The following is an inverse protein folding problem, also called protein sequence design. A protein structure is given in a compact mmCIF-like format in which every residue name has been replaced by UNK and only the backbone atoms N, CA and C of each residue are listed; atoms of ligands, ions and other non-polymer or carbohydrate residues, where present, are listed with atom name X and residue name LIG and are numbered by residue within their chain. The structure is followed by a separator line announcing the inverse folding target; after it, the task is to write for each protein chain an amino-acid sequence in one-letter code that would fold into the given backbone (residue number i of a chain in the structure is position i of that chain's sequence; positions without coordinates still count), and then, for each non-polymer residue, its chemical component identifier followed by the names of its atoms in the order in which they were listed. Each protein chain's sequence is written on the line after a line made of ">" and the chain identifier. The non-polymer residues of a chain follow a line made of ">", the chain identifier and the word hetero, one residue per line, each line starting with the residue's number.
data_IF_815905263082
#
_entry.id   IF_815905263082
#
_cell.length_a   1.000
_cell.length_b   1.000
_cell.length_c   1.000
_cell.angle_alpha   90.00
_cell.angle_beta   90.00
_cell.angle_gamma   90.00
#
_symmetry.space_group_name_H-M   'P 1'
#
loop_
_entity.id
_entity.type
_entity.pdbx_description
1 polymer ?
#
# COMPACT_ATOMS: atom_id res chain seq x y z
N UNK A 1 -36.75 -32.14 54.33
CA UNK A 1 -35.98 -31.05 53.65
C UNK A 1 -34.32 -31.79 53.06
N UNK A 2 -34.23 -31.69 51.41
CA UNK A 2 -33.24 -32.13 50.57
C UNK A 2 -33.67 -31.11 49.51
N UNK A 3 -32.94 -30.53 49.10
CA UNK A 3 -32.87 -29.35 47.82
C UNK A 3 -32.47 -30.38 46.53
N UNK A 4 -33.15 -29.78 45.09
CA UNK A 4 -32.82 -30.64 44.43
C UNK A 4 -32.06 -29.46 43.09
N UNK A 5 -30.67 -29.75 43.44
CA UNK A 5 -29.59 -28.58 42.79
C UNK A 5 -30.29 -28.54 41.30
N UNK A 6 -30.37 -27.60 40.58
CA UNK A 6 -30.30 -27.59 39.31
C UNK A 6 -28.88 -27.18 38.59
N UNK A 7 -28.31 -28.14 37.47
CA UNK A 7 -27.35 -27.48 36.77
C UNK A 7 -27.65 -26.74 35.66
N UNK A 8 -27.72 -25.76 35.78
CA UNK A 8 -27.84 -24.68 34.37
C UNK A 8 -25.96 -24.85 33.89
N UNK A 9 -25.91 -25.74 32.26
CA UNK A 9 -25.28 -25.77 31.53
C UNK A 9 -24.97 -24.66 30.70
N UNK A 10 -24.52 -23.27 30.59
CA UNK A 10 -24.28 -22.72 29.79
C UNK A 10 -23.30 -22.66 28.18
N UNK A 11 -24.05 -23.11 27.08
CA UNK A 11 -23.55 -23.40 26.21
C UNK A 11 -22.88 -21.38 25.51
N UNK A 12 -21.73 -21.40 25.67
CA UNK A 12 -21.47 -20.50 24.96
C UNK A 12 -20.87 -20.81 23.30
N UNK A 13 -21.63 -20.40 22.69
CA UNK A 13 -21.65 -20.41 21.26
C UNK A 13 -20.74 -19.61 20.62
N UNK A 14 -19.76 -19.85 20.36
CA UNK A 14 -18.43 -19.30 19.98
C UNK A 14 -18.76 -18.75 18.45
N UNK A 15 -19.43 -17.31 18.57
CA UNK A 15 -19.27 -16.91 17.10
C UNK A 15 -18.02 -16.80 16.34
N UNK A 16 -17.13 -17.58 15.65
CA UNK A 16 -16.50 -17.26 14.89
C UNK A 16 -16.75 -16.21 13.50
N UNK A 17 -16.40 -14.83 14.14
CA UNK A 17 -16.82 -13.77 12.86
C UNK A 17 -15.81 -14.01 12.01
N UNK A 18 -16.31 -14.85 11.00
CA UNK A 18 -15.85 -15.18 9.71
C UNK A 18 -15.90 -13.80 8.75
N UNK A 19 -14.95 -12.90 8.21
CA UNK A 19 -15.24 -12.18 7.03
C UNK A 19 -16.22 -12.24 5.90
N UNK A 20 -16.81 -11.42 5.91
CA UNK A 20 -17.99 -12.07 5.04
C UNK A 20 -18.08 -10.89 3.79
N UNK A 21 -17.59 -11.41 2.49
CA UNK A 21 -17.02 -10.86 1.41
C UNK A 21 -18.91 -10.16 0.78
N UNK A 22 -18.74 -9.07 0.52
CA UNK A 22 -20.09 -8.81 -0.13
C UNK A 22 -20.42 -9.12 -1.36
N UNK A 23 -22.02 -9.19 -1.52
CA UNK A 23 -22.42 -9.84 -2.98
C UNK A 23 -21.76 -9.44 -3.84
N UNK A 24 -21.86 -10.28 -4.98
CA UNK A 24 -21.33 -9.91 -6.06
C UNK A 24 -22.45 -8.91 -7.01
N UNK A 25 -22.02 -8.12 -7.52
CA UNK A 25 -22.69 -6.96 -8.45
C UNK A 25 -22.56 -6.83 -9.43
N UNK A 26 -23.65 -6.97 -10.81
CA UNK A 26 -23.47 -6.92 -12.02
C UNK A 26 -22.93 -5.13 -12.07
N UNK A 27 -21.82 -5.19 -13.22
CA UNK A 27 -21.61 -3.87 -13.30
C UNK A 27 -22.01 -3.10 -15.23
N UNK A 28 -23.00 -4.36 -15.63
CA UNK A 28 -23.46 -3.86 -16.70
C UNK A 28 -24.88 -4.47 -16.96
N UNK A 29 -25.58 -4.35 -16.85
CA UNK A 29 -27.53 -4.70 -16.54
C UNK A 29 -28.27 -5.25 -17.86
N UNK A 30 -26.93 -5.05 -18.94
CA UNK A 30 -27.39 -6.61 -20.15
C UNK A 30 -28.40 -5.58 -21.02
N UNK A 31 -28.79 -4.15 -20.53
CA UNK A 31 -29.75 -3.27 -21.33
C UNK A 31 -29.36 -1.83 -22.15
N UNK A 32 -28.46 -1.46 -20.75
CA UNK A 32 -28.19 0.42 -21.10
C UNK A 32 -27.00 0.66 -20.65
N UNK A 33 -26.16 1.68 -21.00
CA UNK A 33 -24.87 1.83 -20.25
C UNK A 33 -25.08 2.99 -19.10
N UNK A 34 -26.22 2.72 -17.97
CA UNK A 34 -26.39 3.26 -17.11
C UNK A 34 -25.51 3.00 -16.41
N UNK A 35 -24.98 4.08 -15.79
CA UNK A 35 -23.63 4.07 -14.38
C UNK A 35 -22.81 4.03 -15.63
N UNK A 36 -22.01 4.49 -16.93
CA UNK A 36 -21.18 4.45 -17.54
C UNK A 36 -21.18 5.70 -18.29
N UNK A 37 -19.53 6.49 -18.17
CA UNK A 37 -19.49 7.37 -19.03
C UNK A 37 -18.06 7.17 -19.92
N UNK A 38 -18.04 8.30 -21.29
CA UNK A 38 -17.27 7.73 -21.76
C UNK A 38 -15.85 8.88 -21.49
N UNK A 39 -14.56 8.77 -22.02
CA UNK A 39 -14.15 9.28 -21.76
C UNK A 39 -12.39 9.12 -22.53
N UNK A 40 -11.64 9.90 -22.60
CA UNK A 40 -10.17 10.23 -23.51
C UNK A 40 -10.65 10.74 -25.44
N UNK A 41 -11.73 9.41 -25.52
CA UNK A 41 -11.89 9.71 -26.94
C UNK A 41 -13.35 9.28 -27.67
N UNK A 42 -13.17 8.68 -28.50
CA UNK A 42 -14.67 9.01 -29.27
C UNK A 42 -15.32 7.83 -29.71
N UNK A 43 -14.29 6.93 -29.97
CA UNK A 43 -14.82 5.87 -30.46
C UNK A 43 -16.05 4.89 -29.34
N UNK A 44 -17.10 4.33 -29.97
CA UNK A 44 -18.33 3.97 -29.98
C UNK A 44 -18.60 2.87 -29.01
N UNK A 45 -19.85 2.66 -28.16
CA UNK A 45 -19.87 1.88 -27.30
C UNK A 45 -21.55 1.88 -27.81
N UNK A 46 -21.91 0.23 -27.54
CA UNK A 46 -23.54 -0.02 -28.31
C UNK A 46 -24.10 -1.23 -26.99
N UNK A 47 -25.10 -1.31 -26.87
CA UNK A 47 -25.49 -2.73 -26.25
C UNK A 47 -26.36 -3.56 -27.04
N UNK A 48 -26.00 -4.69 -27.03
CA UNK A 48 -25.91 -5.83 -28.16
C UNK A 48 -26.25 -7.23 -27.53
N UNK A 49 -27.58 -7.83 -27.60
CA UNK A 49 -27.85 -9.45 -27.32
C UNK A 49 -26.91 -9.51 -25.96
N UNK A 50 -27.31 -8.35 -24.90
CA UNK A 50 -26.67 -8.49 -23.49
C UNK A 50 -25.37 -8.14 -23.15
N UNK A 51 -24.30 -8.01 -24.19
CA UNK A 51 -23.31 -7.16 -24.08
C UNK A 51 -23.03 -5.88 -24.47
N UNK A 52 -22.06 -5.42 -23.97
CA UNK A 52 -21.23 -4.13 -24.30
C UNK A 52 -20.20 -4.48 -25.53
N UNK A 53 -20.66 -3.77 -26.85
CA UNK A 53 -19.69 -3.59 -28.03
C UNK A 53 -19.03 -2.31 -28.00
N UNK A 54 -17.87 -2.10 -28.21
CA UNK A 54 -17.03 -1.23 -28.56
C UNK A 54 -16.50 -1.75 -29.91
N UNK A 55 -16.55 -0.40 -30.56
CA UNK A 55 -16.25 -0.28 -32.13
C UNK A 55 -14.82 0.96 -32.16
N UNK A 56 -14.16 0.43 -32.78
CA UNK A 56 -12.78 1.53 -33.34
C UNK A 56 -13.48 2.33 -34.09
N UNK A 57 -12.94 3.83 -33.93
CA UNK A 57 -13.57 4.86 -34.82
C UNK A 57 -12.28 5.67 -35.46
N UNK A 58 -12.37 5.63 -36.52
CA UNK A 58 -11.03 6.57 -37.47
C UNK A 58 -10.46 7.86 -36.75
N UNK A 59 -9.62 8.19 -36.43
CA UNK A 59 -9.07 9.09 -35.80
C UNK A 59 -9.45 9.31 -34.10
N UNK A 60 -9.99 8.32 -33.55
CA UNK A 60 -9.89 8.61 -31.98
C UNK A 60 -8.85 7.72 -31.36
N UNK A 61 -8.60 8.83 -30.58
CA UNK A 61 -7.59 8.31 -29.41
C UNK A 61 -8.05 6.99 -28.57
N UNK A 62 -7.47 6.90 -27.52
CA UNK A 62 -7.62 5.72 -26.69
C UNK A 62 -9.10 6.46 -25.90
N UNK A 63 -9.97 5.35 -26.18
CA UNK A 63 -11.49 5.46 -25.71
C UNK A 63 -11.41 4.46 -24.72
N UNK A 64 -12.40 4.96 -23.07
CA UNK A 64 -13.03 4.27 -22.44
C UNK A 64 -14.19 4.58 -22.23
N UNK A 65 -14.87 3.29 -22.15
CA UNK A 65 -16.69 3.41 -21.22
C UNK A 65 -15.89 3.55 -19.72
N UNK A 66 -16.08 4.00 -19.04
CA UNK A 66 -15.63 3.96 -17.50
C UNK A 66 -16.77 3.56 -16.36
N UNK A 67 -16.69 2.82 -15.49
CA UNK A 67 -17.90 2.94 -14.42
C UNK A 67 -18.25 4.41 -13.59
N UNK A 68 -19.16 5.40 -13.34
CA UNK A 68 -19.53 6.48 -12.88
C UNK A 68 -19.04 5.83 -11.45
N UNK A 69 -18.90 4.86 -10.94
CA UNK A 69 -18.97 4.61 -9.46
C UNK A 69 -17.16 4.25 -9.24
N UNK A 70 -16.42 4.51 -8.63
CA UNK A 70 -14.85 3.97 -8.29
C UNK A 70 -15.25 2.83 -6.73
N UNK A 71 -14.05 1.82 -7.01
CA UNK A 71 -13.61 0.78 -6.68
C UNK A 71 -12.91 0.74 -5.95
N UNK A 72 -12.21 0.07 -4.62
CA UNK A 72 -11.28 0.16 -4.14
C UNK A 72 -10.91 -1.45 -3.78
N UNK A 73 -10.62 -2.32 -2.60
CA UNK A 73 -10.69 -4.02 -2.95
C UNK A 73 -11.88 -4.47 -3.34
N UNK A 74 -11.73 -5.49 -4.11
CA UNK A 74 -12.46 -6.10 -4.93
C UNK A 74 -11.96 -6.94 -5.76
N UNK A 75 -13.08 -8.35 -6.07
CA UNK A 75 -12.87 -9.17 -7.22
C UNK A 75 -13.45 -9.02 -8.48
N UNK A 76 -12.91 -8.44 -9.45
CA UNK A 76 -13.98 -8.14 -10.99
C UNK A 76 -13.54 -9.26 -12.05
N UNK A 77 -14.90 -9.74 -12.35
CA UNK A 77 -15.39 -10.75 -13.33
C UNK A 77 -15.63 -10.26 -15.08
N UNK A 78 -15.24 -11.15 -15.61
CA UNK A 78 -15.76 -10.68 -17.04
C UNK A 78 -15.28 -11.56 -18.02
N UNK A 79 -16.24 -11.65 -19.41
CA UNK A 79 -16.12 -12.55 -19.94
C UNK A 79 -15.69 -11.17 -21.35
N UNK A 80 -14.56 -11.45 -22.25
CA UNK A 80 -14.21 -10.54 -23.24
C UNK A 80 -13.97 -11.32 -24.44
N UNK A 81 -14.48 -10.83 -25.79
CA UNK A 81 -13.81 -11.44 -27.12
C UNK A 81 -13.24 -9.77 -28.28
N UNK A 82 -12.42 -9.86 -28.36
CA UNK A 82 -11.65 -9.15 -28.98
C UNK A 82 -11.63 -9.58 -30.94
N UNK A 83 -11.49 -8.96 -31.34
CA UNK A 83 -11.17 -8.85 -32.31
C UNK A 83 -9.37 -9.14 -32.65
N UNK A 84 -8.75 -9.59 -33.62
CA UNK A 84 -7.48 -10.01 -33.27
C UNK A 84 -6.40 -8.97 -33.62
N UNK A 85 -6.94 -7.86 -34.76
CA UNK A 85 -5.90 -6.83 -35.30
C UNK A 85 -6.55 -5.90 -33.88
N UNK A 86 -7.05 -5.55 -33.12
CA UNK A 86 -7.70 -4.55 -32.06
C UNK A 86 -7.03 -5.06 -31.21
N UNK A 87 -6.10 -4.28 -30.20
CA UNK A 87 -5.43 -3.68 -28.73
C UNK A 87 -6.64 -3.66 -27.90
N UNK A 88 -6.89 -3.79 -26.55
CA UNK A 88 -8.16 -3.45 -25.57
C UNK A 88 -7.21 -3.68 -24.20
N UNK A 89 -8.22 -3.57 -23.06
CA UNK A 89 -7.52 -3.49 -21.90
C UNK A 89 -8.84 -3.14 -21.20
N UNK A 90 -8.76 -3.70 -19.77
CA UNK A 90 -9.69 -3.55 -18.89
C UNK A 90 -8.91 -2.46 -17.43
N UNK A 91 -9.16 -0.93 -17.61
CA UNK A 91 -8.44 -0.41 -16.14
C UNK A 91 -9.30 -0.76 -15.01
N UNK A 92 -8.38 -0.63 -14.06
CA UNK A 92 -8.96 -1.17 -12.98
C UNK A 92 -8.02 0.02 -11.77
N UNK A 93 -8.48 0.51 -10.36
CA UNK A 93 -8.28 1.35 -9.83
C UNK A 93 -7.69 2.97 -11.19
N UNK A 94 -7.97 2.78 -12.16
CA UNK A 94 -7.63 4.30 -12.96
C UNK A 94 -8.15 5.32 -12.39
N UNK A 95 -7.75 6.57 -12.99
CA UNK A 95 -8.27 7.36 -12.45
C UNK A 95 -8.60 8.47 -14.11
N UNK A 96 -8.90 9.37 -13.64
CA UNK A 96 -9.50 10.53 -14.99
C UNK A 96 -9.38 11.79 -14.57
N UNK A 97 -8.63 12.41 -15.69
CA UNK A 97 -7.50 13.30 -15.11
C UNK A 97 -8.65 14.38 -15.13
N UNK A 98 -8.93 15.63 -13.57
CA UNK A 98 -9.75 16.42 -14.14
C UNK A 98 -8.69 17.80 -14.01
N UNK A 99 -7.64 17.93 -14.56
CA UNK A 99 -6.78 19.10 -15.34
C UNK A 99 -5.86 18.39 -16.13
N UNK A 100 -4.87 19.49 -16.27
CA UNK A 100 -3.95 19.20 -16.90
C UNK A 100 -2.64 18.46 -15.93
N UNK A 101 -2.47 17.03 -15.81
CA UNK A 101 -1.73 16.68 -14.79
C UNK A 101 -0.45 16.20 -15.19
N UNK A 102 1.13 16.21 -14.41
CA UNK A 102 2.19 16.06 -14.75
C UNK A 102 2.53 15.42 -13.84
N UNK A 103 3.44 14.01 -14.11
CA UNK A 103 4.00 12.91 -13.62
C UNK A 103 5.70 13.05 -13.95
N UNK A 104 6.52 12.67 -12.91
CA UNK A 104 7.82 12.34 -13.15
C UNK A 104 7.80 10.80 -12.75
N UNK A 105 8.00 9.99 -13.37
CA UNK A 105 8.77 8.29 -13.35
C UNK A 105 10.03 8.13 -13.31
N UNK A 106 10.34 7.20 -13.14
CA UNK A 106 12.27 6.36 -13.18
C UNK A 106 11.41 5.42 -14.20
N UNK A 107 11.84 5.43 -15.62
CA UNK A 107 11.60 4.26 -16.39
C UNK A 107 12.73 3.07 -16.18
N UNK A 108 12.26 2.29 -16.86
CA UNK A 108 12.88 0.71 -16.60
C UNK A 108 14.42 0.97 -16.86
N UNK A 109 14.76 2.25 -17.51
CA UNK A 109 16.26 2.67 -17.82
C UNK A 109 17.19 3.21 -16.27
N UNK A 110 15.98 3.51 -15.61
CA UNK A 110 16.42 3.93 -14.39
C UNK A 110 16.28 5.89 -14.32
N UNK A 111 16.05 6.41 -15.51
CA UNK A 111 16.10 7.78 -16.03
C UNK A 111 14.79 8.43 -15.45
N UNK A 112 14.86 9.64 -15.28
CA UNK A 112 13.28 10.13 -15.10
C UNK A 112 12.76 10.73 -16.57
N UNK A 113 11.42 10.41 -16.66
CA UNK A 113 10.45 10.76 -18.10
C UNK A 113 9.29 11.40 -17.01
N UNK A 114 9.06 12.52 -18.02
CA UNK A 114 8.55 13.12 -17.84
C UNK A 114 7.17 12.87 -18.87
N UNK A 115 5.72 12.76 -17.88
CA UNK A 115 4.84 12.80 -18.62
C UNK A 115 3.55 13.64 -18.61
N UNK A 116 3.25 14.33 -19.25
CA UNK A 116 1.50 15.00 -19.38
C UNK A 116 0.53 14.61 -19.87
N UNK A 117 -0.63 14.74 -18.81
CA UNK A 117 -1.86 14.31 -19.84
C UNK A 117 -2.63 15.31 -19.74
N UNK A 118 -3.85 15.43 -20.36
CA UNK A 118 -4.62 16.73 -20.64
C UNK A 118 -5.99 16.18 -19.56
N UNK A 119 -6.73 17.06 -19.03
CA UNK A 119 -8.46 16.83 -19.11
C UNK A 119 -8.72 16.03 -19.16
N UNK A 120 -9.23 14.62 -18.50
CA UNK A 120 -10.45 13.99 -19.02
C UNK A 120 -9.46 12.62 -20.02
N UNK A 121 -8.39 13.16 -19.64
CA UNK A 121 -7.47 11.32 -20.19
C UNK A 121 -7.69 10.43 -18.83
N UNK A 122 -7.59 9.35 -18.83
CA UNK A 122 -8.05 7.84 -18.07
C UNK A 122 -6.30 7.42 -18.09
N UNK A 123 -6.10 7.54 -16.84
CA UNK A 123 -4.40 6.53 -16.36
C UNK A 123 -4.36 6.14 -15.12
N UNK A 124 -3.70 5.11 -15.31
CA UNK A 124 -3.84 4.02 -14.11
C UNK A 124 -3.05 2.93 -14.89
N UNK A 125 -3.91 1.69 -13.75
CA UNK A 125 -3.39 0.36 -14.00
C UNK A 125 -4.56 -0.07 -15.28
N UNK A 126 -4.09 -1.08 -16.02
CA UNK A 126 -4.40 -1.38 -17.07
C UNK A 126 -4.22 -3.09 -17.29
N UNK A 127 -4.99 -3.77 -17.08
CA UNK A 127 -4.79 -5.24 -17.66
C UNK A 127 -5.49 -5.75 -19.54
N UNK A 128 -3.65 -5.92 -19.82
CA UNK A 128 -4.34 -6.43 -20.70
C UNK A 128 -4.76 -7.07 -21.77
N UNK A 129 -5.45 -6.69 -22.99
CA UNK A 129 -6.18 -7.45 -23.84
C UNK A 129 -5.33 -7.54 -25.01
N UNK A 130 -4.81 -8.44 -26.00
CA UNK A 130 -4.09 -8.47 -27.32
C UNK A 130 -4.20 -9.34 -28.01
N UNK A 131 -4.14 -9.76 -29.34
CA UNK A 131 -3.49 -10.91 -29.89
C UNK A 131 -2.97 -12.08 -29.39
N UNK A 132 -3.21 -13.23 -29.14
CA UNK A 132 -3.01 -14.51 -28.17
C UNK A 132 -1.40 -14.53 -28.30
N UNK A 133 -0.83 -14.85 -29.55
CA UNK A 133 0.79 -14.35 -29.91
C UNK A 133 1.42 -13.61 -29.90
N UNK A 134 0.81 -12.58 -28.93
CA UNK A 134 1.58 -11.43 -27.76
C UNK A 134 2.12 -12.20 -26.60
N UNK A 135 1.28 -12.92 -26.32
CA UNK A 135 1.53 -13.62 -24.56
C UNK A 135 1.49 -12.58 -23.29
N UNK A 136 0.88 -11.51 -23.76
CA UNK A 136 0.60 -10.23 -23.42
C UNK A 136 -0.76 -10.09 -21.99
N UNK A 137 -1.60 -11.05 -22.71
CA UNK A 137 -2.86 -11.05 -22.12
C UNK A 137 -3.00 -10.98 -20.23
N UNK A 138 -3.94 -10.55 -19.77
CA UNK A 138 -4.21 -10.37 -18.28
C UNK A 138 -2.17 -9.99 -17.79
N UNK A 139 -1.46 -9.35 -18.39
CA UNK A 139 -0.50 -8.39 -18.25
C UNK A 139 -1.09 -6.87 -17.40
N UNK A 140 -0.24 -6.49 -16.64
CA UNK A 140 -0.74 -5.16 -16.09
C UNK A 140 0.23 -3.80 -16.84
N UNK A 141 -0.29 -2.87 -17.71
CA UNK A 141 0.44 -1.72 -17.88
C UNK A 141 -0.26 -0.33 -17.32
N UNK A 142 0.75 0.11 -16.88
CA UNK A 142 -0.07 1.77 -16.54
C UNK A 142 -0.07 2.27 -17.73
N UNK A 143 -0.90 3.19 -17.95
CA UNK A 143 -1.68 3.61 -18.66
C UNK A 143 -1.84 4.97 -18.99
N UNK A 144 -0.89 5.67 -19.81
CA UNK A 144 -0.70 7.14 -19.48
C UNK A 144 0.00 8.21 -18.23
N UNK A 145 0.17 7.09 -17.54
CA UNK A 145 1.02 7.44 -16.75
C UNK A 145 2.31 7.13 -16.60
N UNK A 146 2.82 5.78 -16.48
CA UNK A 146 4.52 5.31 -16.49
C UNK A 146 4.64 4.77 -17.96
N UNK A 147 3.99 4.78 -18.61
CA UNK A 147 3.89 4.30 -19.58
C UNK A 147 4.38 3.17 -19.97
N UNK A 148 4.65 2.16 -19.51
CA UNK A 148 5.05 0.60 -19.47
C UNK A 148 4.46 -0.35 -18.80
N UNK A 149 4.96 -1.47 -19.20
CA UNK A 149 4.32 -3.27 -18.30
C UNK A 149 4.97 -2.92 -16.80
N UNK A 150 4.14 -2.84 -15.83
CA UNK A 150 4.37 -2.95 -14.58
C UNK A 150 4.79 -4.38 -13.70
N UNK A 151 3.69 -5.23 -14.72
CA UNK A 151 3.91 -6.25 -14.49
C UNK A 151 4.22 -7.45 -15.66
N UNK A 152 4.73 -7.68 -16.86
CA UNK A 152 4.67 -8.51 -17.30
C UNK A 152 3.47 -10.43 -17.32
N UNK A 153 3.23 -10.76 -18.33
CA UNK A 153 2.85 -12.37 -17.97
C UNK A 153 3.66 -12.94 -17.82
N UNK A 154 3.34 -13.96 -16.34
CA UNK A 154 4.86 -14.85 -16.03
C UNK A 154 5.61 -15.40 -17.14
N UNK A 155 6.82 -16.13 -16.59
CA UNK A 155 7.54 -16.60 -18.03
C UNK A 155 7.10 -18.32 -17.59
N UNK A 156 5.89 -18.26 -18.20
CA UNK A 156 5.28 -19.61 -18.33
C UNK A 156 4.44 -19.95 -19.22
N UNK A 157 4.57 -21.19 -19.95
CA UNK A 157 3.59 -21.35 -21.60
C UNK A 157 2.23 -21.55 -21.08
N UNK A 158 1.33 -21.82 -19.91
CA UNK A 158 0.29 -22.06 -20.27
C UNK A 158 -0.39 -20.42 -19.75
N UNK A 159 0.44 -19.82 -18.77
CA UNK A 159 0.03 -18.31 -18.74
C UNK A 159 0.01 -17.21 -19.86
N UNK A 160 1.40 -17.40 -20.77
CA UNK A 160 1.36 -16.74 -21.87
C UNK A 160 -0.06 -17.32 -23.48
N UNK A 161 -0.07 -18.69 -23.14
CA UNK A 161 -1.14 -19.37 -24.16
C UNK A 161 -3.26 -19.59 -23.53
N UNK A 162 -3.13 -18.61 -22.26
CA UNK A 162 -4.00 -18.59 -21.55
C UNK A 162 -5.46 -18.24 -22.51
N UNK A 163 -5.05 -16.81 -23.45
CA UNK A 163 -5.90 -16.43 -24.17
C UNK A 163 -6.18 -16.70 -25.43
N UNK A 164 -7.21 -16.99 -25.81
CA UNK A 164 -7.81 -17.69 -26.82
C UNK A 164 -8.39 -16.58 -28.15
N UNK A 165 -7.67 -16.43 -28.93
CA UNK A 165 -8.14 -15.77 -30.33
C UNK A 165 -9.86 -15.95 -30.66
N UNK A 166 -10.54 -15.00 -31.34
CA UNK A 166 -11.80 -15.34 -31.86
C UNK A 166 -12.96 -16.32 -30.66
N UNK A 167 -12.32 -16.30 -29.74
CA UNK A 167 -13.41 -16.94 -28.51
C UNK A 167 -13.47 -15.92 -27.10
N UNK A 168 -14.52 -16.26 -26.60
CA UNK A 168 -14.87 -15.74 -25.17
C UNK A 168 -13.58 -16.31 -24.29
N UNK A 169 -12.61 -15.47 -23.78
CA UNK A 169 -12.41 -15.63 -22.74
C UNK A 169 -12.49 -15.24 -21.00
N UNK A 170 -12.77 -15.71 -20.28
CA UNK A 170 -12.99 -15.39 -18.63
C UNK A 170 -12.06 -14.66 -18.02
N UNK A 171 -11.70 -13.46 -17.81
CA UNK A 171 -11.08 -12.73 -16.94
C UNK A 171 -11.07 -12.81 -15.22
N UNK A 172 -10.71 -12.78 -14.65
CA UNK A 172 -10.69 -12.55 -13.06
C UNK A 172 -9.41 -11.80 -12.85
N UNK A 173 -9.87 -10.83 -12.14
CA UNK A 173 -8.83 -9.59 -11.18
C UNK A 173 -9.14 -9.59 -10.07
N UNK A 174 -8.09 -9.73 -8.80
CA UNK A 174 -8.45 -9.49 -7.46
C UNK A 174 -7.42 -8.20 -7.16
N UNK A 175 -7.57 -7.38 -6.85
CA UNK A 175 -7.17 -5.91 -6.31
C UNK A 175 -7.83 -6.19 -4.27
N UNK A 176 -6.63 -6.37 -4.00
CA UNK A 176 -6.18 -6.31 -2.40
C UNK A 176 -5.85 -5.76 -1.44
N UNK A 177 -5.30 -4.39 -0.99
CA UNK A 177 -5.09 -3.63 0.03
C UNK A 177 -3.89 -2.97 -1.60
N UNK A 178 -2.33 -3.61 -1.49
CA UNK A 178 -1.69 -3.21 -2.77
C UNK A 178 -1.21 -4.40 -4.05
N UNK A 179 -2.17 -5.86 -3.87
CA UNK A 179 -2.07 -6.57 -4.12
C UNK A 179 -2.80 -6.95 -5.53
N UNK A 180 -2.40 -6.78 -6.30
CA UNK A 180 -3.19 -6.90 -7.59
C UNK A 180 -2.94 -8.71 -8.36
N UNK A 181 -4.12 -9.54 -8.72
CA UNK A 181 -3.85 -10.73 -9.50
C UNK A 181 -4.18 -10.30 -10.33
N UNK A 182 -4.06 -11.22 -11.67
CA UNK A 182 -4.92 -11.71 -12.65
C UNK A 182 -5.02 -12.84 -13.50
N UNK A 183 -6.29 -13.35 -14.05
CA UNK A 183 -6.07 -14.63 -14.01
C UNK A 183 -7.05 -14.77 -15.54
N UNK A 184 -6.63 -15.14 -16.66
CA UNK A 184 -7.24 -15.74 -17.59
C UNK A 184 -7.30 -17.15 -17.93
N UNK A 185 -8.79 -17.32 -18.32
CA UNK A 185 -9.32 -18.64 -18.71
C UNK A 185 -8.74 -19.49 -17.32
N UNK A 186 -8.89 -19.15 -15.86
CA UNK A 186 -8.62 -19.82 -14.93
C UNK A 186 -6.75 -20.06 -14.52
N UNK A 187 -5.74 -19.67 -15.35
CA UNK A 187 -4.57 -19.50 -15.66
C UNK A 187 -4.09 -18.26 -14.99
N UNK A 188 -3.42 -18.09 -13.78
CA UNK A 188 -2.90 -17.05 -13.24
C UNK A 188 -1.45 -16.21 -14.22
N UNK A 189 -1.83 -15.15 -14.17
CA UNK A 189 -0.78 -14.14 -15.29
C UNK A 189 -0.27 -13.71 -14.60
N UNK A 190 -0.40 -13.06 -13.45
CA UNK A 190 0.55 -11.73 -13.03
C UNK A 190 -0.01 -11.73 -11.18
N UNK A 191 0.83 -11.93 -10.49
CA UNK A 191 0.96 -11.51 -9.25
C UNK A 191 1.88 -10.06 -9.27
N UNK A 192 1.19 -8.93 -8.61
CA UNK A 192 2.11 -7.32 -8.55
C UNK A 192 1.84 -7.15 -7.43
N UNK A 193 2.51 -6.13 -6.58
CA UNK A 193 2.21 -5.22 -5.51
C UNK A 193 2.80 -3.98 -5.68
N UNK A 194 1.80 -3.06 -5.56
CA UNK A 194 1.94 -1.52 -5.90
C UNK A 194 0.53 -0.90 -5.48
N UNK A 195 1.27 0.20 -4.54
CA UNK A 195 0.27 0.90 -3.68
C UNK A 195 -0.15 2.23 -4.21
N UNK A 196 -0.05 2.43 -5.33
CA UNK A 196 0.30 3.92 -6.21
C UNK A 196 -1.09 4.34 -6.28
N UNK A 197 -2.53 3.71 -6.41
CA UNK A 197 -3.69 3.92 -6.60
C UNK A 197 -4.26 2.82 -5.47
N UNK A 198 -5.60 3.34 -4.51
CA UNK A 198 -6.24 2.74 -3.47
C UNK A 198 -7.24 2.18 -4.21
N UNK A 199 -7.75 3.04 -4.89
CA UNK A 199 -9.30 2.96 -5.67
C UNK A 199 -8.96 3.87 -6.94
N UNK A 200 -10.06 3.79 -7.54
CA UNK A 200 -10.19 4.41 -8.64
C UNK A 200 -11.52 3.66 -9.84
N UNK A 201 -11.65 3.87 -10.98
CA UNK A 201 -12.80 3.62 -11.86
C UNK A 201 -12.32 2.06 -12.78
N UNK A 202 -13.28 1.51 -12.71
CA UNK A 202 -13.22 0.65 -14.13
C UNK A 202 -13.56 0.96 -15.50
N UNK A 203 -12.73 0.40 -16.52
CA UNK A 203 -13.03 1.03 -18.14
C UNK A 203 -12.28 0.12 -18.92
N UNK A 204 -13.29 0.07 -19.50
CA UNK A 204 -13.72 -0.81 -20.49
C UNK A 204 -12.70 -0.13 -21.81
N UNK A 205 -11.57 -0.52 -22.65
CA UNK A 205 -10.88 0.15 -23.16
C UNK A 205 -11.47 0.00 -24.64
N UNK A 206 -11.29 0.91 -25.93
CA UNK A 206 -11.32 0.73 -27.16
C UNK A 206 -10.05 1.29 -28.05
N UNK A 207 -8.80 0.78 -28.18
CA UNK A 207 -7.72 1.43 -28.41
C UNK A 207 -7.61 2.02 -29.64
N UNK A 208 -6.73 3.08 -30.29
CA UNK A 208 -7.00 4.28 -31.40
C UNK A 208 -6.37 3.48 -32.13
N UNK A 209 -7.40 3.16 -33.37
CA UNK A 209 -6.30 2.80 -34.54
C UNK A 209 -5.83 3.78 -35.82
N UNK A 210 -4.84 4.05 -35.57
CA UNK A 210 -3.86 4.63 -36.94
C UNK A 210 -4.14 4.12 -38.23
N UNK A 211 -3.38 4.41 -39.33
CA UNK A 211 -3.92 4.48 -40.54
C UNK A 211 -4.58 3.69 -41.33
N UNK A 212 -3.97 2.63 -40.16
CA UNK A 212 -4.68 1.07 -40.67
C UNK A 212 -5.85 0.71 -39.91
N UNK A 213 -6.97 1.68 -40.48
CA UNK A 213 -8.15 1.08 -39.58
C UNK A 213 -9.01 0.35 -40.47
N UNK A 214 -9.91 -0.44 -39.40
CA UNK A 214 -11.10 -1.22 -39.82
C UNK A 214 -11.89 -0.99 -38.68
N UNK A 215 -13.32 -0.93 -38.38
CA UNK A 215 -13.91 -0.95 -37.40
C UNK A 215 -14.19 -2.25 -36.58
N UNK A 216 -13.05 -2.56 -35.80
CA UNK A 216 -12.65 -3.31 -35.41
C UNK A 216 -13.39 -3.53 -34.23
N UNK A 217 -13.78 -4.30 -33.27
CA UNK A 217 -14.53 -4.63 -32.30
C UNK A 217 -14.20 -5.50 -31.19
N UNK A 218 -14.80 -5.22 -30.09
CA UNK A 218 -14.26 -5.48 -29.22
C UNK A 218 -15.83 -5.62 -27.94
N UNK A 219 -16.00 -6.68 -27.60
CA UNK A 219 -17.66 -7.63 -26.79
C UNK A 219 -17.52 -7.67 -25.33
N UNK A 220 -17.84 -7.56 -24.08
CA UNK A 220 -17.96 -7.51 -23.12
C UNK A 220 -19.20 -8.25 -22.36
N UNK A 221 -18.99 -9.30 -21.89
CA UNK A 221 -20.30 -10.03 -21.14
C UNK A 221 -20.22 -10.15 -19.53
N UNK A 222 -20.87 -10.24 -19.10
CA UNK A 222 -20.84 -10.86 -17.28
C UNK A 222 -19.96 -10.11 -16.49
N UNK A 223 -19.81 -9.21 -16.57
CA UNK A 223 -19.11 -8.23 -16.06
C UNK A 223 -19.75 -7.89 -14.29
N UNK A 224 -19.06 -8.38 -13.91
CA UNK A 224 -19.82 -8.33 -12.12
C UNK A 224 -18.39 -8.29 -11.63
N UNK A 225 -18.43 -7.62 -10.09
CA UNK A 225 -17.48 -7.09 -9.19
C UNK A 225 -18.22 -7.61 -7.84
N UNK A 226 -17.42 -7.86 -6.91
CA UNK A 226 -17.47 -8.59 -5.49
C UNK A 226 -16.03 -7.17 -4.93
N UNK A 227 -17.01 -6.27 -4.06
CA UNK A 227 -16.75 -5.29 -3.56
C UNK A 227 -15.98 -6.50 -2.55
N UNK A 228 -14.39 -6.21 -1.89
CA UNK A 228 -14.19 -7.27 -0.51
C UNK A 228 -14.24 -6.37 0.72
N UNK A 229 -15.39 -6.65 1.48
CA UNK A 229 -15.81 -6.24 2.84
C UNK A 229 -14.73 -4.65 2.62
N UNK A 230 -15.54 -3.69 2.31
CA UNK A 230 -15.68 -2.22 3.12
C UNK A 230 -15.82 -2.36 4.32
N UNK A 231 -16.45 -3.21 5.41
CA UNK A 231 -16.62 -3.58 6.60
C UNK A 231 -16.02 -3.62 7.24
N UNK A 232 -14.85 -2.92 6.81
CA UNK A 232 -13.87 -2.32 8.24
C UNK A 232 -13.08 -0.65 7.62
N UNK A 233 -14.13 -0.28 6.64
CA UNK A 233 -14.07 1.17 6.51
C UNK A 233 -13.77 2.16 8.14
N UNK A 234 -14.77 1.54 9.00
CA UNK A 234 -14.27 2.18 10.20
C UNK A 234 -13.08 1.47 10.96
N UNK A 235 -12.73 0.37 10.83
CA UNK A 235 -11.44 -0.47 11.71
C UNK A 235 -10.53 -1.26 11.06
N UNK A 236 -10.08 -0.93 9.62
CA UNK A 236 -8.60 -0.73 8.87
C UNK A 236 -7.94 0.63 9.36
N UNK A 237 -6.63 0.56 9.43
CA UNK A 237 -5.69 1.15 9.32
C UNK A 237 -4.95 1.20 8.67
N UNK A 238 -5.02 2.57 7.95
CA UNK A 238 -4.04 3.21 6.70
C UNK A 238 -2.75 4.08 7.09
N UNK A 239 -1.73 3.04 7.07
CA UNK A 239 -0.52 3.38 7.53
C UNK A 239 0.21 4.25 5.95
N UNK A 240 1.05 4.75 6.18
CA UNK A 240 2.37 5.11 5.32
C UNK A 240 3.43 4.91 5.54
N UNK A 241 3.92 3.75 5.37
CA UNK A 241 5.81 3.43 5.83
C UNK A 241 6.63 4.27 4.79
N UNK A 242 7.60 4.96 5.65
CA UNK A 242 8.15 5.99 5.06
C UNK A 242 9.39 5.87 4.94
N UNK A 243 10.12 5.19 4.05
CA UNK A 243 11.61 4.27 3.85
C UNK A 243 12.62 5.64 3.60
N UNK A 244 14.04 5.01 3.11
CA UNK A 244 14.81 6.23 2.48
C UNK A 244 15.75 6.67 3.50
N UNK A 245 16.99 7.33 2.82
CA UNK A 245 18.28 7.73 3.06
C UNK A 245 19.24 6.65 3.98
N UNK A 246 18.66 5.45 3.82
CA UNK A 246 19.71 3.93 4.18
C UNK A 246 18.98 2.98 3.55
N UNK A 247 20.20 2.22 3.33
CA UNK A 247 19.92 0.78 2.26
C UNK A 247 19.29 -0.37 3.95
N UNK A 248 18.41 -1.26 3.20
CA UNK A 248 17.76 -2.57 3.85
C UNK A 248 17.51 -3.56 3.05
N UNK A 249 17.12 -4.45 3.84
CA UNK A 249 16.27 -5.67 3.21
C UNK A 249 14.70 -5.68 2.60
N UNK A 250 14.65 -4.89 1.76
CA UNK A 250 13.07 -4.35 1.42
C UNK A 250 12.36 -5.35 1.48
N UNK A 251 11.87 -6.44 0.56
CA UNK A 251 11.29 -7.56 0.55
C UNK A 251 10.89 -8.13 1.98
N UNK A 252 11.88 -8.63 2.86
CA UNK A 252 11.58 -8.72 4.33
C UNK A 252 11.10 -8.06 4.99
N UNK A 253 11.25 -6.53 4.89
CA UNK A 253 10.73 -5.63 5.67
C UNK A 253 9.12 -5.50 5.30
N UNK A 254 8.80 -5.24 4.05
CA UNK A 254 7.79 -5.38 3.44
C UNK A 254 6.52 -6.65 3.93
N UNK A 255 7.50 -7.73 4.02
CA UNK A 255 6.41 -8.97 4.32
C UNK A 255 6.15 -8.96 6.02
N UNK A 256 6.44 -7.94 6.88
CA UNK A 256 6.02 -7.67 8.00
C UNK A 256 4.72 -6.99 8.03
N UNK A 257 4.22 -6.51 7.62
CA UNK A 257 3.10 -5.26 6.64
C UNK A 257 2.39 -6.29 5.84
N UNK A 258 2.83 -7.23 5.02
CA UNK A 258 1.76 -8.17 4.59
C UNK A 258 1.09 -8.77 5.41
N UNK A 259 1.54 -9.35 6.38
CA UNK A 259 0.89 -10.42 7.04
C UNK A 259 0.02 -10.08 8.13
N UNK A 260 -0.04 -8.19 8.51
CA UNK A 260 -0.74 -7.71 9.35
C UNK A 260 -2.37 -7.58 9.23
N UNK A 261 -3.07 -8.44 9.57
CA UNK A 261 -4.74 -8.16 9.14
C UNK A 261 -4.97 -6.83 10.26
N UNK A 262 -6.13 -6.22 9.13
CA UNK A 262 -6.51 -4.83 9.47
C UNK A 262 -5.53 -3.53 9.67
N UNK A 263 -4.67 -3.65 8.64
CA UNK A 263 -3.44 -2.83 8.16
C UNK A 263 -3.36 -2.68 6.54
N UNK A 264 -3.84 -1.78 6.31
CA UNK A 264 -3.20 -1.08 4.90
C UNK A 264 -2.07 -0.38 4.87
N UNK A 265 -1.16 -0.76 4.11
CA UNK A 265 0.29 0.42 3.75
C UNK A 265 0.32 0.95 2.46
N UNK A 266 0.96 1.79 2.25
CA UNK A 266 1.45 1.93 1.30
C UNK A 266 3.12 2.47 1.70
N UNK A 267 3.98 2.11 0.83
CA UNK A 267 5.77 2.85 0.67
C UNK A 267 5.18 4.23 -0.11
N UNK A 268 6.21 5.25 0.97
CA UNK A 268 6.23 6.55 0.47
C UNK A 268 8.16 6.59 0.69
N UNK A 269 8.81 6.39 -0.45
CA UNK A 269 10.14 6.29 -0.44
C UNK A 269 10.67 7.92 0.06
N UNK A 270 11.39 8.52 0.84
CA UNK A 270 11.95 9.61 1.38
C UNK A 270 13.12 9.61 0.46
N UNK A 271 13.31 11.04 -0.26
CA UNK A 271 14.45 11.46 -0.64
C UNK A 271 14.52 12.86 0.00
N UNK A 272 16.07 13.23 0.45
CA UNK A 272 16.29 14.92 0.82
C UNK A 272 15.43 15.87 0.33
N UNK A 273 15.14 15.74 -1.17
CA UNK A 273 14.53 16.71 -1.97
C UNK A 273 13.14 15.67 -2.39
N UNK A 274 12.58 15.30 -1.69
CA UNK A 274 10.91 14.12 -1.94
C UNK A 274 9.84 15.24 -1.71
N UNK A 275 8.80 14.52 -2.08
CA UNK A 275 7.53 15.70 -2.24
C UNK A 275 6.49 15.40 -0.64
N UNK A 276 6.93 14.29 0.21
CA UNK A 276 6.26 13.94 1.06
C UNK A 276 6.16 14.72 2.32
N UNK A 277 4.97 15.30 3.22
CA UNK A 277 4.42 16.03 3.40
C UNK A 277 4.28 17.96 2.77
N UNK A 278 4.30 17.78 1.47
CA UNK A 278 4.47 19.46 0.69
C UNK A 278 3.55 19.22 0.56
N UNK A 279 2.21 18.82 0.02
CA UNK A 279 1.01 18.87 0.27
C UNK A 279 0.15 17.82 1.25
N UNK A 280 -0.58 18.25 2.24
CA UNK A 280 -1.20 17.53 2.87
C UNK A 280 -2.79 17.42 2.76
N UNK A 281 -3.30 18.25 1.63
CA UNK A 281 -4.96 18.26 2.01
C UNK A 281 -5.50 17.15 1.88
N UNK A 282 -5.03 16.06 1.04
CA UNK A 282 -5.21 15.11 0.70
C UNK A 282 -4.95 13.70 1.35
N UNK A 283 -4.41 13.71 2.72
CA UNK A 283 -3.62 12.93 4.00
C UNK A 283 -5.12 12.26 4.36
N UNK A 284 -5.13 11.16 4.21
CA UNK A 284 -5.28 9.80 4.75
C UNK A 284 -5.22 8.82 5.29
N UNK A 285 -3.92 8.79 5.77
CA UNK A 285 -3.21 8.36 6.39
C UNK A 285 -3.43 8.17 8.39
N UNK A 286 -4.15 7.24 8.91
CA UNK A 286 -3.91 7.33 10.36
C UNK A 286 -2.69 7.08 11.26
N UNK A 287 -1.43 6.46 10.65
CA UNK A 287 -0.19 6.06 10.92
C UNK A 287 0.71 6.35 9.99
N UNK A 288 1.71 6.66 10.64
CA UNK A 288 3.04 6.97 10.10
C UNK A 288 3.87 6.37 10.25
N UNK A 289 4.46 5.22 9.36
CA UNK A 289 5.82 4.52 10.18
C UNK A 289 6.97 4.61 9.57
N UNK A 290 8.16 5.37 10.47
CA UNK A 290 9.10 5.51 9.84
C UNK A 290 10.09 4.76 9.66
N UNK A 291 10.83 4.32 9.10
CA UNK A 291 11.94 3.93 8.53
C UNK A 291 12.93 4.32 7.73
N UNK A 292 13.65 5.47 8.17
CA UNK A 292 14.21 6.28 6.99
C UNK A 292 15.48 7.48 7.49
N UNK A 293 16.08 7.13 7.00
CA UNK A 293 17.35 8.38 7.90
C UNK A 293 17.97 9.28 6.93
N UNK A 294 16.94 10.21 6.13
CA UNK A 294 17.12 11.37 5.42
C UNK A 294 17.70 12.13 6.51
N UNK A 295 17.93 13.41 6.22
CA UNK A 295 18.59 14.61 6.95
C UNK A 295 17.85 15.89 6.40
N UNK A 296 17.20 16.12 5.30
CA UNK A 296 16.69 17.11 4.72
C UNK A 296 15.29 17.31 4.69
N UNK A 297 14.49 18.15 5.08
CA UNK A 297 13.38 18.44 5.20
C UNK A 297 13.15 20.34 5.62
N UNK A 298 12.19 20.27 4.48
CA UNK A 298 11.67 21.98 4.33
C UNK A 298 10.99 22.59 5.33
N UNK A 299 11.21 23.66 5.74
CA UNK A 299 9.82 24.58 6.60
C UNK A 299 8.77 24.34 6.88
N UNK A 300 8.22 24.25 5.42
CA UNK A 300 7.01 23.76 5.42
C UNK A 300 6.32 22.56 5.73
N UNK A 301 7.44 21.67 4.81
CA UNK A 301 7.22 19.85 5.41
C UNK A 301 7.51 19.64 6.80
N UNK A 302 8.15 20.67 7.50
CA UNK A 302 7.82 20.43 8.94
C UNK A 302 6.99 20.77 9.50
N UNK A 303 6.55 21.61 8.93
CA UNK A 303 5.05 22.79 9.72
C UNK A 303 3.78 21.76 9.08
N UNK A 304 4.29 21.06 8.37
CA UNK A 304 2.89 19.86 7.70
C UNK A 304 3.13 18.65 8.88
N UNK A 305 4.11 18.27 8.60
CA UNK A 305 4.45 17.20 9.60
C UNK A 305 3.40 17.41 11.03
N UNK A 306 4.09 18.52 11.29
CA UNK A 306 3.21 19.06 12.98
C UNK A 306 1.62 18.84 13.09
N UNK A 307 1.18 19.44 11.59
CA UNK A 307 -0.34 19.45 11.39
C UNK A 307 -1.01 18.57 11.41
N UNK A 308 -0.71 17.16 11.06
CA UNK A 308 -0.55 15.42 11.21
C UNK A 308 -1.00 15.41 12.26
N UNK A 309 -0.05 15.65 13.42
CA UNK A 309 0.37 15.27 14.68
C UNK A 309 -0.95 16.16 15.81
N UNK A 310 -1.12 17.08 15.73
CA UNK A 310 -2.00 17.97 15.63
C UNK A 310 -3.23 17.46 15.49
N UNK A 311 -3.64 16.97 14.68
CA UNK A 311 -5.10 16.21 14.05
C UNK A 311 -4.39 14.42 14.43
N UNK A 312 -4.23 14.44 15.23
CA UNK A 312 -4.03 12.62 15.78
C UNK A 312 -3.11 11.68 14.97
N UNK A 313 -2.75 12.17 13.95
CA UNK A 313 -1.69 11.06 13.05
C UNK A 313 -0.84 10.64 13.97
N UNK A 314 -0.76 8.99 14.09
CA UNK A 314 -0.05 8.36 14.71
C UNK A 314 1.58 7.96 14.77
N UNK A 315 2.87 7.90 15.11
CA UNK A 315 4.04 7.77 15.00
C UNK A 315 4.67 6.30 15.57
N UNK A 316 5.07 5.88 14.42
CA UNK A 316 5.69 4.55 14.83
C UNK A 316 7.21 5.14 14.25
N UNK A 317 8.22 5.04 15.10
CA UNK A 317 9.68 5.49 14.63
C UNK A 317 10.37 4.13 14.88
N UNK A 318 11.07 3.81 14.04
CA UNK A 318 11.66 2.52 13.69
C UNK A 318 13.10 2.78 13.32
N UNK A 319 14.28 2.36 13.77
CA UNK A 319 15.59 1.67 14.23
C UNK A 319 16.49 3.17 13.34
N UNK A 320 16.88 3.28 11.79
CA UNK A 320 17.40 3.60 11.88
C UNK A 320 16.76 5.76 12.05
N UNK A 321 15.33 5.81 12.20
CA UNK A 321 14.81 7.06 12.20
C UNK A 321 15.55 7.85 12.73
N UNK A 322 16.29 6.97 14.38
CA UNK A 322 16.48 8.11 15.59
C UNK A 322 17.69 8.58 14.95
N UNK A 323 18.29 8.89 13.49
CA UNK A 323 19.68 9.11 13.23
C UNK A 323 19.18 10.36 11.47
N UNK A 324 17.77 10.48 11.52
CA UNK A 324 17.10 11.13 10.64
C UNK A 324 17.03 13.06 11.57
N UNK A 325 16.84 13.27 10.30
CA UNK A 325 16.78 15.28 10.21
C UNK A 325 17.33 15.24 11.61
N UNK A 326 19.15 15.53 11.37
CA UNK A 326 19.41 15.87 12.65
C UNK A 326 19.39 17.26 12.73
N UNK A 327 19.50 18.54 11.80
CA UNK A 327 19.38 19.71 11.75
C UNK A 327 17.71 20.07 12.09
N UNK A 328 17.41 19.09 12.70
CA UNK A 328 15.37 19.61 13.08
C UNK A 328 15.75 19.32 14.27
N UNK A 329 15.98 20.28 15.51
CA UNK A 329 16.04 19.37 17.00
C UNK A 329 14.42 19.47 17.70
N UNK A 330 13.70 19.96 16.72
CA UNK A 330 11.73 19.16 17.01
C UNK A 330 11.67 17.83 16.97
N UNK A 331 12.54 17.01 16.33
CA UNK A 331 11.99 16.11 15.68
C UNK A 331 12.56 14.63 16.73
N UNK A 332 13.63 15.40 17.49
CA UNK A 332 14.25 14.32 18.38
C UNK A 332 13.15 14.71 19.43
N UNK A 333 12.51 15.88 19.91
CA UNK A 333 11.19 15.84 20.99
C UNK A 333 9.68 14.96 20.77
N UNK A 334 9.70 14.72 19.27
CA UNK A 334 8.66 14.12 19.00
C UNK A 334 8.96 12.68 19.00
N UNK A 335 9.96 12.41 18.81
CA UNK A 335 10.12 10.61 18.63
C UNK A 335 10.95 10.20 20.15
N UNK A 336 11.13 10.93 20.59
CA UNK A 336 11.79 11.20 22.42
C UNK A 336 13.27 10.24 21.88
N UNK A 337 14.00 10.62 21.12
CA UNK A 337 15.13 10.15 20.72
C UNK A 337 16.39 10.55 20.10
N UNK A 338 17.44 10.47 19.97
CA UNK A 338 18.38 10.97 18.60
C UNK A 338 19.67 10.08 18.81
N UNK A 339 19.83 9.62 17.81
CA UNK A 339 21.41 9.04 17.90
C UNK A 339 21.81 10.15 16.67
N UNK A 340 23.17 10.33 17.12
CA UNK A 340 24.22 11.70 17.00
C UNK A 340 24.90 10.92 15.85
N UNK A 341 24.90 11.64 14.87
CA UNK A 341 26.03 11.41 13.38
C UNK A 341 27.55 11.86 13.52
N UNK A 342 27.45 12.99 14.54
CA UNK A 342 28.85 13.32 14.81
C UNK A 342 28.81 13.85 16.52
N UNK A 343 29.81 14.11 16.93
CA UNK A 343 29.71 14.88 18.23
C UNK A 343 29.42 16.16 18.02
N UNK A 344 28.75 16.19 18.94
CA UNK A 344 27.58 17.41 18.65
C UNK A 344 27.74 18.33 20.45
N UNK A 345 27.81 19.41 20.65
CA UNK A 345 27.41 20.39 21.98
C UNK A 345 26.37 21.13 21.89
N UNK A 346 25.13 20.99 22.65
CA UNK A 346 23.91 21.85 22.49
C UNK A 346 23.53 21.71 23.81
N UNK A 347 23.27 22.97 24.08
CA UNK A 347 23.02 23.29 25.61
C UNK A 347 24.25 23.09 26.62
N UNK A 348 25.47 23.39 25.76
CA UNK A 348 26.26 23.23 26.81
C UNK A 348 27.19 21.66 26.95
N UNK A 349 25.80 21.03 26.85
CA UNK A 349 26.67 19.32 26.84
C UNK A 349 27.25 18.96 25.86
N UNK A 350 27.80 18.35 25.97
CA UNK A 350 28.78 17.39 24.93
C UNK A 350 28.34 16.11 24.51
N UNK A 351 27.38 15.86 23.63
CA UNK A 351 26.58 15.01 22.85
C UNK A 351 27.81 13.80 22.03
N UNK A 352 28.33 12.71 22.70
CA UNK A 352 29.03 11.75 21.67
C UNK A 352 28.50 11.40 20.34
N UNK A 353 29.18 11.02 19.34
CA UNK A 353 28.62 10.49 18.16
C UNK A 353 27.75 9.20 18.53
N UNK A 354 27.07 8.31 18.37
CA UNK A 354 26.65 7.43 18.19
C UNK A 354 27.28 5.93 17.61
N UNK A 355 27.03 4.78 18.55
CA UNK A 355 27.38 4.13 18.12
C UNK A 355 26.99 2.87 17.97
N UNK A 356 26.98 2.14 16.90
CA UNK A 356 26.40 0.50 16.97
C UNK A 356 27.41 -1.23 16.82
N UNK A 357 26.71 -2.06 16.79
CA UNK A 357 27.20 -3.03 16.43
C UNK A 357 26.22 -4.06 16.24
N UNK A 358 26.44 -4.96 14.96
CA UNK A 358 25.34 -5.48 14.44
C UNK A 358 25.84 -7.12 14.88
N UNK A 359 24.82 -7.85 14.28
CA UNK A 359 24.93 -9.33 14.77
C UNK A 359 24.87 -9.64 15.75
N UNK A 360 24.34 -9.20 16.87
CA UNK A 360 24.27 -9.66 18.50
C UNK A 360 23.00 -10.57 18.68
N UNK A 361 23.39 -11.35 19.79
CA UNK A 361 21.91 -12.01 21.03
C UNK A 361 21.81 -10.69 21.76
N UNK A 362 20.71 -10.37 21.40
CA UNK A 362 20.36 -9.14 22.88
C UNK A 362 18.82 -9.42 23.19
N UNK A 363 18.85 -9.79 24.56
CA UNK A 363 18.19 -9.99 25.70
C UNK A 363 17.26 -9.09 25.71
N UNK A 364 15.83 -8.66 25.53
CA UNK A 364 15.29 -7.98 25.31
C UNK A 364 13.74 -7.97 26.20
N UNK A 365 13.96 -7.19 27.89
CA UNK A 365 13.40 -7.18 28.85
C UNK A 365 11.76 -6.31 28.24
N UNK A 366 11.11 -6.61 29.13
CA UNK A 366 9.53 -6.05 29.18
C UNK A 366 9.67 -5.34 30.02
N UNK A 367 9.97 -4.04 30.23
CA UNK A 367 9.54 -3.13 30.93
C UNK A 367 8.44 -2.54 31.98
N UNK A 368 7.63 -2.09 30.83
CA UNK A 368 5.96 -2.16 31.46
C UNK A 368 5.37 -3.47 31.17
N UNK A 369 4.68 -4.62 31.63
CA UNK A 369 4.03 -5.50 31.04
C UNK A 369 2.36 -4.96 30.80
N UNK A 370 1.61 -3.83 31.74
CA UNK A 370 0.52 -3.82 31.41
C UNK A 370 0.19 -2.27 30.09
N UNK A 371 1.16 -2.21 29.58
CA UNK A 371 0.82 -1.06 28.88
C UNK A 371 0.46 -1.81 27.32
N UNK A 372 -0.96 -1.43 26.85
CA UNK A 372 -1.33 -1.87 25.45
C UNK A 372 -0.65 -3.23 24.77
N UNK A 373 0.62 -1.66 24.28
CA UNK A 373 1.39 -2.94 23.34
C UNK A 373 2.21 -4.03 23.65
N UNK A 374 2.29 -4.13 25.14
CA UNK A 374 3.71 -5.36 25.43
C UNK A 374 2.58 -6.34 26.84
N UNK A 375 1.33 -5.91 26.67
CA UNK A 375 0.45 -6.87 27.69
C UNK A 375 0.12 -8.14 26.89
N UNK A 376 1.04 -8.97 27.91
CA UNK A 376 0.83 -10.67 27.84
C UNK A 376 1.70 -11.05 27.12
N UNK A 377 2.67 -10.15 26.79
CA UNK A 377 4.46 -10.56 26.38
C UNK A 377 5.46 -10.82 27.40
N UNK A 378 5.86 -11.79 26.80
CA UNK A 378 7.24 -12.34 27.97
C UNK A 378 8.37 -11.42 27.50
N UNK A 379 9.38 -11.41 27.73
CA UNK A 379 11.33 -11.36 27.91
C UNK A 379 11.06 -12.19 26.63
N UNK A 380 12.02 -11.92 25.49
CA UNK A 380 12.75 -13.12 24.46
C UNK A 380 14.08 -11.83 24.12
N UNK A 381 14.70 -12.72 23.51
CA UNK A 381 15.80 -12.29 23.01
C UNK A 381 15.51 -12.49 21.21
N UNK A 382 16.78 -11.46 20.95
CA UNK A 382 16.49 -11.48 19.37
C UNK A 382 17.36 -11.31 18.68
N UNK A 383 17.79 -11.26 17.43
CA UNK A 383 19.00 -11.37 16.68
C UNK A 383 18.82 -10.16 16.05
N UNK A 384 20.01 -8.91 16.29
CA UNK A 384 20.25 -7.67 15.85
C UNK A 384 20.92 -6.42 15.77
N UNK A 385 21.10 -5.50 15.79
CA UNK A 385 22.20 -4.38 16.41
C UNK A 385 21.44 -3.30 17.32
N UNK A 386 22.74 -2.90 18.19
CA UNK A 386 22.75 -2.32 19.50
C UNK A 386 23.37 -1.15 19.37
N UNK A 387 22.52 -0.17 19.57
CA UNK A 387 22.83 1.43 19.24
C UNK A 387 23.16 1.71 20.40
N UNK A 388 24.59 2.69 20.66
CA UNK A 388 24.97 3.17 21.62
C UNK A 388 25.13 4.92 21.75
N UNK A 389 25.28 5.58 23.11
CA UNK A 389 25.14 6.98 23.05
C UNK A 389 24.71 7.89 22.60
N UNK A 390 22.80 7.36 22.48
CA UNK A 390 21.49 7.58 22.52
C UNK A 390 21.50 8.63 23.15
N UNK A 391 20.79 10.31 22.83
CA UNK A 391 20.19 10.65 23.34
C UNK A 391 18.71 10.13 23.93
N UNK A 392 18.48 10.45 24.76
CA UNK A 392 16.81 9.90 25.51
C UNK A 392 16.52 10.74 26.13
N UNK A 393 15.12 11.76 25.60
CA UNK A 393 14.52 12.15 26.47
C UNK A 393 13.83 11.72 27.93
N UNK A 394 13.81 12.24 29.19
CA UNK A 394 13.55 12.00 29.71
C UNK A 394 11.74 11.60 30.19
N UNK A 395 11.05 11.82 29.65
CA UNK A 395 9.44 11.89 29.32
C UNK A 395 8.84 10.56 29.16
N UNK A 396 10.27 10.24 28.42
CA UNK A 396 9.79 8.70 27.52
C UNK A 396 9.19 7.39 28.37
N UNK A 397 7.97 6.59 28.08
CA UNK A 397 7.36 5.79 28.96
C UNK A 397 8.00 4.61 28.47
N UNK A 398 9.09 4.46 28.73
CA UNK A 398 10.07 2.81 28.60
C UNK A 398 9.29 1.66 28.59
N UNK A 399 8.78 1.02 27.49
CA UNK A 399 8.33 -0.37 27.58
C UNK A 399 9.63 -1.04 27.01
N UNK A 400 10.43 -1.45 26.55
CA UNK A 400 11.74 -2.22 26.30
C UNK A 400 12.96 -1.95 26.95
N UNK A 401 13.77 -2.78 27.38
CA UNK A 401 14.85 -2.36 28.22
C UNK A 401 15.81 -3.45 27.50
N UNK A 402 17.01 -3.57 27.65
CA UNK A 402 18.27 -4.28 27.40
C UNK A 402 19.16 -4.06 28.35
N UNK A 403 20.23 -5.02 28.84
CA UNK A 403 21.11 -4.98 29.60
C UNK A 403 22.82 -5.43 29.06
N UNK A 404 22.43 -5.62 27.67
CA UNK A 404 23.15 -6.04 26.72
C UNK A 404 24.68 -4.74 26.83
N UNK A 405 25.60 -5.26 26.65
CA UNK A 405 26.80 -4.44 26.49
C UNK A 405 27.11 -3.23 25.46
N UNK A 406 26.60 -3.47 24.12
CA UNK A 406 26.70 -2.86 23.14
C UNK A 406 25.21 -2.31 22.70
N UNK A 407 24.62 -1.85 23.42
CA UNK A 407 23.23 -1.22 23.66
C UNK A 407 23.06 -0.37 24.36
N UNK A 408 22.50 1.18 24.57
CA UNK A 408 21.93 1.38 25.64
C UNK A 408 20.38 0.90 26.15
N UNK A 409 20.42 1.09 27.36
CA UNK A 409 19.88 0.45 27.96
C UNK A 409 18.19 0.42 27.57
N UNK A 410 17.58 1.60 27.24
CA UNK A 410 16.42 1.94 26.20
C UNK A 410 16.49 1.65 25.39
N UNK A 411 15.62 0.46 24.82
CA UNK A 411 15.50 0.18 23.15
C UNK A 411 14.06 0.08 22.76
N UNK A 412 13.19 0.65 23.63
CA UNK A 412 11.49 0.93 22.48
C UNK A 412 10.76 1.46 24.01
N UNK A 413 10.07 2.52 23.32
CA UNK A 413 9.13 3.61 24.75
C UNK A 413 8.05 3.96 23.85
N UNK A 414 6.69 5.10 24.28
CA UNK A 414 5.69 5.35 24.04
C UNK A 414 6.02 6.95 24.35
N UNK A 415 5.15 7.75 23.63
CA UNK A 415 5.20 9.70 24.28
C UNK A 415 3.73 9.99 23.65
N UNK A 416 3.35 10.87 24.18
CA UNK A 416 2.04 11.56 23.92
C UNK A 416 2.99 12.72 23.07
N UNK A 417 2.48 13.56 21.96
CA UNK A 417 3.21 14.68 21.09
C UNK A 417 2.34 15.68 20.11
N UNK A 418 2.12 16.30 21.13
CA UNK A 418 0.66 17.65 20.26
C UNK A 418 -0.61 16.91 19.50
N UNK A 419 -1.10 16.08 20.38
CA UNK A 419 -2.25 15.25 20.35
C UNK A 419 -1.91 13.54 19.60
N UNK A 420 -1.22 13.53 19.02
CA UNK A 420 -0.65 12.30 18.21
C UNK A 420 0.31 11.33 19.60
N UNK A 421 -0.19 9.99 19.48
CA UNK A 421 0.20 8.68 20.09
C UNK A 421 2.02 8.22 19.14
N UNK A 422 2.73 8.05 19.86
CA UNK A 422 4.43 8.03 19.16
C UNK A 422 4.69 7.22 20.04
N UNK A 423 5.06 6.15 18.77
CA UNK A 423 6.40 4.36 19.86
C UNK A 423 7.43 4.67 19.07
N UNK A 424 8.24 4.64 19.40
CA UNK A 424 9.57 4.25 18.84
C UNK A 424 10.41 3.02 19.40
N UNK A 425 10.58 2.04 18.57
CA UNK A 425 11.24 0.81 18.74
C UNK A 425 12.40 0.77 18.01
N UNK A 426 13.88 0.94 18.95
CA UNK A 426 14.99 0.84 18.19
C UNK A 426 15.95 -0.19 17.33
N UNK A 427 14.71 -1.71 17.94
CA UNK A 427 15.26 -3.29 16.84
C UNK A 427 14.78 -2.67 15.70
N UNK A 428 15.85 -3.87 14.96
CA UNK A 428 14.86 -3.83 13.46
C UNK A 428 15.90 -3.50 12.46
N UNK A 429 16.85 -4.16 12.48
CA UNK A 429 17.95 -3.59 11.55
C UNK A 429 18.22 -4.51 10.06
N UNK A 430 17.29 -6.12 9.71
CA UNK A 430 17.40 -6.82 9.13
C UNK A 430 16.70 -8.02 9.29
N UNK A 431 16.77 -8.56 8.09
CA UNK A 431 15.21 -10.18 8.42
C UNK A 431 15.78 -10.89 9.65
N UNK A 432 16.51 -10.76 9.94
CA UNK A 432 16.69 -11.97 11.27
C UNK A 432 15.53 -11.28 12.45
N UNK A 433 15.98 -9.71 12.42
CA UNK A 433 14.97 -8.75 13.40
C UNK A 433 13.16 -9.15 13.15
N UNK A 434 13.19 -8.87 11.48
CA UNK A 434 11.57 -9.09 10.90
C UNK A 434 10.86 -10.54 11.25
N UNK A 435 11.77 -11.78 11.33
CA UNK A 435 11.40 -12.95 11.20
C UNK A 435 11.15 -13.06 13.02
N UNK A 436 11.28 -12.30 14.08
CA UNK A 436 11.17 -12.41 15.40
C UNK A 436 10.16 -12.27 15.62
N UNK A 437 9.12 -13.16 16.10
CA UNK A 437 7.51 -13.19 16.09
C UNK A 437 6.85 -11.98 17.47
N UNK A 438 7.88 -11.78 18.31
CA UNK A 438 7.81 -10.88 19.27
C UNK A 438 7.78 -9.63 18.87
N UNK A 439 8.93 -9.08 17.75
CA UNK A 439 9.35 -7.92 17.30
C UNK A 439 7.93 -7.57 16.42
N UNK A 440 7.47 -8.67 15.44
CA UNK A 440 6.24 -7.98 14.54
C UNK A 440 5.44 -8.07 15.58
N UNK A 441 5.27 -8.88 16.34
CA UNK A 441 3.93 -8.53 17.50
C UNK A 441 4.09 -6.84 17.91
N UNK A 442 5.09 -6.30 18.17
CA UNK A 442 5.73 -5.04 18.90
C UNK A 442 4.77 -4.04 17.48
N UNK A 443 5.44 -4.27 16.70
CA UNK A 443 5.29 -3.49 15.57
C UNK A 443 3.56 -3.32 15.11
N UNK A 444 3.09 -4.85 14.91
CA UNK A 444 1.36 -4.41 14.71
C UNK A 444 0.40 -3.95 15.87
N UNK A 445 1.43 -4.11 17.26
CA UNK A 445 0.59 -3.71 18.52
C UNK A 445 1.46 -2.12 18.45
N UNK A 446 2.14 -1.68 18.05
CA UNK A 446 2.71 0.08 18.37
C UNK A 446 1.70 0.51 16.97
N UNK A 447 1.31 -0.21 15.73
CA UNK A 447 0.55 0.80 14.59
C UNK A 447 -0.98 0.48 15.38
N UNK A 448 -1.56 -0.48 15.95
CA UNK A 448 -2.78 -0.25 16.49
C UNK A 448 -3.13 0.81 17.38
N UNK A 449 -1.94 0.75 18.54
CA UNK A 449 -2.20 1.58 19.18
C UNK A 449 -1.70 2.97 19.19
N UNK A 450 -1.58 3.55 18.37
CA UNK A 450 -0.32 4.79 17.53
C UNK A 450 -2.25 5.29 16.76
N UNK A 451 -2.78 4.39 16.26
CA UNK A 451 -4.14 4.58 15.25
C UNK A 451 -4.93 4.94 16.70
N UNK A 452 -4.77 4.29 17.91
CA UNK A 452 -6.26 4.23 18.60
C UNK A 452 -7.10 2.86 18.71
N UNK A 453 -7.18 2.06 18.19
CA UNK A 453 -7.42 0.93 17.94
C UNK A 453 -7.05 0.06 19.45
N UNK A 454 -6.11 -0.09 19.95
CA UNK A 454 -5.69 -0.60 20.97
C UNK A 454 -5.97 -0.22 22.43
#
# INVERSE_FOLDING_TARGET
>A
MFKKLLFSVLILLSAAGGAMAGPWVNLFNGQSLDGWSIHSGFATYRVEDGMIVGTAVEGSPNTFLCTDKEYGDFILEFEVKCDPSLNSGVQIRSQIAKGETHFVFRGQDGKPHKQSIPTDRVYGYQVEIAQSQTGTCGGIYDEARRAFFIAEVRDDPAAKNAFKDNEWNKYRIECRGSSIKTWVNGVLCVELKDSMDAKGIIGLQVHGLGKNFQPYEVRWRNIRIKELDADEVGDTIKVVVITGGHSFEHDAFFKMFDQMKGVRYTEAVQKDHSELFEDISGWDYDVMVFYNMTQNISQKRRQNFLRLLDKGVGVVALHHTMAAYQEWPRFRQIIGTRYYTKDTTEGGVLHKTGTYLHDIDMNVHIADRNHPITQGMSDFTIHDEGYKYCWFDEDNHVLLTTEHSASDRTIGWVRNFEGARICTIQLGHDSKAYENSNYRQLIERAILWTAGKL
#
